data_IF_926718866559
#
_entry.id   IF_926718866559
#
_cell.length_a   1.000
_cell.length_b   1.000
_cell.length_c   1.000
_cell.angle_alpha   90.00
_cell.angle_beta   90.00
_cell.angle_gamma   90.00
#
_symmetry.space_group_name_H-M   'P 1'
#
loop_
_entity.id
_entity.type
_entity.pdbx_description
1 polymer ?
#
# COMPACT_ATOMS: atom_id res chain seq x y z
N UNK A 1 -18.57 3.65 11.53
CA UNK A 1 -18.24 4.32 10.36
C UNK A 1 -16.52 3.90 10.15
N UNK A 2 -16.38 3.58 8.89
CA UNK A 2 -14.67 2.96 8.96
C UNK A 2 -14.31 4.74 8.03
N UNK A 3 -13.30 5.17 8.88
CA UNK A 3 -12.85 6.20 8.51
C UNK A 3 -11.83 6.10 7.04
N UNK A 4 -12.02 6.95 6.41
CA UNK A 4 -11.37 6.82 4.97
C UNK A 4 -9.96 6.85 5.16
N UNK A 5 -9.71 5.44 4.48
CA UNK A 5 -8.10 4.86 4.70
C UNK A 5 -7.49 6.11 3.18
N UNK A 6 -7.70 6.90 2.85
CA UNK A 6 -7.14 7.65 1.95
C UNK A 6 -6.49 8.60 2.78
N UNK A 7 -7.52 9.26 3.52
CA UNK A 7 -6.89 10.64 4.26
C UNK A 7 -6.12 10.20 5.05
N UNK A 8 -6.16 8.90 6.09
CA UNK A 8 -5.42 8.22 6.92
C UNK A 8 -4.05 8.31 6.24
N UNK A 9 -3.97 7.65 5.37
CA UNK A 9 -2.54 7.58 4.48
C UNK A 9 -1.66 8.59 3.91
N UNK A 10 -2.61 9.76 4.18
CA UNK A 10 -2.23 11.02 3.44
C UNK A 10 -1.65 11.73 4.69
N UNK A 11 -2.27 10.96 5.88
CA UNK A 11 -1.76 12.19 6.93
C UNK A 11 -0.43 11.30 7.60
N UNK A 12 -0.39 10.27 7.37
CA UNK A 12 0.98 9.25 7.57
C UNK A 12 1.82 9.91 6.86
N UNK A 13 1.75 10.25 5.68
CA UNK A 13 2.76 10.82 4.91
C UNK A 13 3.48 12.11 4.77
N UNK A 14 2.20 12.89 5.44
CA UNK A 14 2.68 14.22 6.12
C UNK A 14 3.61 14.08 7.11
N UNK A 15 3.37 12.45 8.05
CA UNK A 15 3.86 12.81 9.41
C UNK A 15 5.42 12.11 8.73
N UNK A 16 5.57 11.44 8.00
CA UNK A 16 6.82 10.86 7.51
C UNK A 16 7.59 11.87 6.63
N UNK A 17 7.17 12.70 6.45
CA UNK A 17 7.68 14.20 5.41
C UNK A 17 7.48 13.81 4.15
N UNK A 18 7.07 12.83 3.67
CA UNK A 18 6.95 12.38 2.31
C UNK A 18 6.11 13.65 1.36
N UNK A 19 6.63 14.25 0.62
CA UNK A 19 5.94 15.01 -0.17
C UNK A 19 5.45 14.64 -1.58
N UNK A 20 4.34 14.64 -2.20
CA UNK A 20 4.38 14.08 -3.65
C UNK A 20 4.82 15.14 -4.62
N UNK A 21 5.66 15.15 -5.63
CA UNK A 21 6.02 16.00 -6.72
C UNK A 21 4.63 16.42 -7.69
N UNK A 22 4.13 17.48 -7.45
CA UNK A 22 3.28 17.77 -8.03
C UNK A 22 3.31 17.85 -9.66
N UNK A 23 2.15 17.31 -10.75
CA UNK A 23 1.93 18.10 -11.86
C UNK A 23 3.06 17.71 -12.80
N UNK A 24 3.40 17.01 -12.94
CA UNK A 24 5.38 16.41 -13.92
C UNK A 24 4.87 15.34 -14.87
N UNK A 25 3.27 14.73 -14.96
CA UNK A 25 3.83 13.32 -15.60
C UNK A 25 4.58 12.58 -14.75
N UNK A 26 5.28 12.69 -14.13
CA UNK A 26 6.03 11.60 -13.21
C UNK A 26 5.04 10.94 -11.96
N UNK A 27 4.83 9.86 -12.32
CA UNK A 27 4.01 8.83 -11.21
C UNK A 27 4.63 8.93 -10.19
N UNK A 28 3.83 8.99 -9.12
CA UNK A 28 4.06 8.89 -7.47
C UNK A 28 2.85 8.25 -7.19
N UNK A 29 3.77 7.33 -5.48
CA UNK A 29 2.43 6.88 -4.91
C UNK A 29 1.26 7.32 -4.31
N UNK A 30 0.42 6.73 -4.56
CA UNK A 30 -0.92 7.71 -3.67
C UNK A 30 -1.15 7.17 -3.01
N UNK A 31 -1.02 7.20 -1.94
CA UNK A 31 -1.39 5.96 -0.82
C UNK A 31 -2.92 5.58 -0.86
N UNK A 32 -3.31 3.98 -0.55
CA UNK A 32 -4.81 4.05 -0.06
C UNK A 32 -4.06 2.90 1.18
N UNK A 33 -4.58 1.79 0.97
CA UNK A 33 -4.55 0.57 2.34
C UNK A 33 -2.34 0.82 2.77
N UNK A 34 -2.40 1.07 4.10
CA UNK A 34 -1.70 0.92 4.50
C UNK A 34 -1.16 -0.14 5.51
N UNK A 35 -0.09 -0.52 5.97
CA UNK A 35 -0.05 -1.50 7.27
C UNK A 35 1.51 -1.07 7.89
N UNK A 36 1.50 -1.61 8.99
CA UNK A 36 3.02 -1.14 9.98
C UNK A 36 3.62 -2.47 10.31
N UNK A 37 4.89 -2.54 10.18
CA UNK A 37 5.55 -3.42 11.09
C UNK A 37 7.11 -3.12 11.85
N UNK A 38 7.25 -4.32 12.49
CA UNK A 38 7.92 -4.13 14.11
C UNK A 38 8.91 -3.67 14.00
N UNK A 39 9.37 -3.09 12.62
CA UNK A 39 10.43 -1.89 12.12
C UNK A 39 10.19 -0.59 12.69
N UNK A 40 9.17 -0.06 12.17
CA UNK A 40 8.61 1.07 12.47
C UNK A 40 8.19 1.66 10.36
N UNK A 41 8.28 0.54 9.97
CA UNK A 41 8.08 0.32 8.29
C UNK A 41 6.66 0.89 7.86
N UNK A 42 6.36 1.45 7.10
CA UNK A 42 4.72 1.45 6.79
C UNK A 42 4.90 1.07 5.06
N UNK A 43 3.84 0.10 5.29
CA UNK A 43 3.65 -0.39 3.76
C UNK A 43 2.49 0.43 3.06
N UNK A 44 2.68 0.92 1.95
CA UNK A 44 1.37 1.73 1.26
C UNK A 44 1.43 0.99 -0.04
N UNK A 45 -0.20 0.62 -0.27
CA UNK A 45 -0.53 0.56 -1.80
C UNK A 45 -0.84 1.44 -2.24
N UNK A 46 -0.07 1.40 -3.38
CA UNK A 46 -0.34 2.32 -4.39
C UNK A 46 -1.26 2.33 -5.62
N UNK A 47 -2.54 2.72 -5.87
CA UNK A 47 -3.35 1.94 -7.00
C UNK A 47 -2.83 2.87 -8.14
N UNK A 48 -2.05 4.09 -8.16
CA UNK A 48 -1.86 4.82 -9.66
C UNK A 48 -0.68 4.22 -10.21
N UNK A 49 0.36 4.02 -9.42
CA UNK A 49 1.87 3.15 -10.03
C UNK A 49 1.73 2.07 -10.05
N UNK A 50 0.83 1.23 -9.47
CA UNK A 50 0.73 -0.26 -9.61
C UNK A 50 1.75 -0.83 -8.20
N UNK A 51 1.74 -0.27 -7.57
CA UNK A 51 2.94 -1.17 -6.78
C UNK A 51 2.35 -1.06 -5.11
N UNK A 52 3.17 -1.74 -4.07
CA UNK A 52 3.22 -1.45 -2.66
C UNK A 52 5.15 -1.01 -2.11
N UNK A 53 5.09 -0.16 -1.52
CA UNK A 53 6.16 0.77 -1.25
C UNK A 53 6.37 0.47 0.62
N UNK A 54 7.21 0.15 1.03
CA UNK A 54 7.76 0.78 2.35
C UNK A 54 8.35 1.83 2.61
N UNK A 55 8.03 2.79 3.56
CA UNK A 55 8.31 3.66 3.94
C UNK A 55 9.28 3.66 5.38
N UNK A 56 10.16 4.68 5.68
CA UNK A 56 10.69 4.37 7.11
C UNK A 56 10.40 6.20 7.30
N UNK A 57 10.70 6.63 8.20
CA UNK A 57 10.51 7.62 8.92
C UNK A 57 11.32 8.93 8.10
N UNK A 58 11.17 10.29 8.09
CA UNK A 58 11.75 11.23 6.95
C UNK A 58 11.37 10.63 5.43
N UNK A 59 10.09 9.67 5.10
CA UNK A 59 9.78 9.49 3.95
C UNK A 59 11.00 8.53 2.87
N UNK A 60 11.85 7.86 4.00
CA UNK A 60 12.56 7.28 3.15
C UNK A 60 12.23 6.18 2.58
N UNK A 61 11.96 5.86 1.46
CA UNK A 61 12.00 4.54 0.52
C UNK A 61 13.29 3.20 0.75
N UNK A 62 12.55 1.82 1.74
CA UNK A 62 13.23 0.97 1.44
C UNK A 62 13.22 0.18 0.66
N UNK A 63 12.09 -0.30 0.45
CA UNK A 63 11.35 -1.66 -0.80
C UNK A 63 10.36 -1.17 -1.90
N UNK A 64 10.57 -1.16 -2.86
CA UNK A 64 9.00 -1.08 -3.62
C UNK A 64 8.68 -2.35 -4.34
N UNK A 65 7.85 -3.03 -4.47
CA UNK A 65 7.21 -4.20 -5.17
C UNK A 65 5.85 -3.86 -5.89
N UNK A 66 6.21 -4.07 -6.88
CA UNK A 66 5.25 -3.87 -8.51
C UNK A 66 4.20 -5.04 -8.39
N UNK A 67 3.26 -4.58 -8.69
CA UNK A 67 2.27 -5.71 -8.51
C UNK A 67 1.44 -5.68 -10.25
N UNK A 68 0.82 -7.04 -10.95
CA UNK A 68 0.85 -6.84 -11.89
C UNK A 68 -0.16 -5.61 -12.58
N UNK A 69 -1.44 -5.69 -11.20
CA UNK A 69 -2.63 -4.41 -11.41
C UNK A 69 -2.44 -3.87 -10.44
N UNK A 70 -3.45 -2.80 -10.52
CA UNK A 70 -3.55 -1.62 -9.05
C UNK A 70 -3.80 -2.13 -7.68
N UNK A 71 -2.76 -1.74 -6.91
CA UNK A 71 -2.57 -1.83 -5.41
C UNK A 71 -3.72 -1.21 -4.64
N UNK A 72 -4.56 -1.79 -4.07
CA UNK A 72 -5.52 -0.72 -3.27
C UNK A 72 -5.26 -1.31 -1.95
N UNK A 73 -4.46 -2.22 -1.03
CA UNK A 73 -4.90 -2.51 0.04
C UNK A 73 -3.61 -3.44 0.29
N UNK A 74 -2.86 -3.71 1.30
CA UNK A 74 -1.74 -4.39 1.87
C UNK A 74 -2.39 -5.08 2.97
N UNK A 75 -1.29 -5.91 3.60
CA UNK A 75 -1.43 -6.38 5.42
C UNK A 75 -0.47 -7.77 5.52
N UNK A 76 0.08 -7.49 6.43
CA UNK A 76 1.22 -8.75 6.84
C UNK A 76 0.36 -9.19 7.66
N UNK A 77 0.60 -10.83 7.33
CA UNK A 77 0.62 -11.63 8.41
C UNK A 77 1.47 -13.21 8.41
N UNK A 78 0.31 -14.54 7.78
CA UNK A 78 0.93 -15.37 7.89
C UNK A 78 1.26 -16.01 9.12
N UNK A 79 2.38 -16.91 9.24
CA UNK A 79 2.64 -17.45 11.14
C UNK A 79 3.70 -17.18 11.88
N UNK A 80 4.50 -16.40 10.94
CA UNK A 80 5.92 -15.41 10.73
C UNK A 80 5.41 -14.14 10.85
N UNK A 81 4.33 -13.56 10.70
CA UNK A 81 4.18 -12.62 10.18
C UNK A 81 4.85 -11.31 9.47
N UNK A 82 5.06 -12.40 8.57
CA UNK A 82 6.44 -12.03 7.42
C UNK A 82 5.74 -11.88 5.83
N UNK A 83 4.68 -12.43 5.88
CA UNK A 83 3.86 -12.29 4.60
C UNK A 83 2.85 -11.25 3.98
N UNK A 84 3.51 -10.46 3.10
CA UNK A 84 2.79 -9.27 2.97
C UNK A 84 1.60 -9.81 1.81
N UNK A 85 0.12 -9.16 2.23
CA UNK A 85 -0.71 -10.27 1.07
C UNK A 85 -1.16 -8.33 0.47
N UNK A 86 -1.27 -8.70 -0.47
CA UNK A 86 -1.79 -7.73 -1.58
C UNK A 86 -3.27 -7.50 -2.35
N UNK A 87 -4.16 -6.73 -2.07
CA UNK A 87 -4.92 -6.94 -2.91
C UNK A 87 -5.47 -5.74 -4.35
N UNK A 88 -5.34 -6.49 -5.05
CA UNK A 88 -5.06 -5.92 -6.64
C UNK A 88 -6.33 -6.00 -7.16
N UNK A 89 -6.76 -5.21 -8.00
CA UNK A 89 -7.80 -4.76 -9.21
C UNK A 89 -7.62 -4.02 -10.23
N UNK A 90 -8.08 -4.15 -11.62
CA UNK A 90 -7.94 -3.36 -12.83
C UNK A 90 -9.13 -2.00 -12.74
N UNK A 91 -9.74 -2.18 -12.01
CA UNK A 91 -10.42 -0.91 -11.72
C UNK A 91 -11.13 -0.78 -10.03
N UNK A 92 -11.70 0.18 -9.45
CA UNK A 92 -12.43 0.59 -8.28
C UNK A 92 -13.63 1.27 -8.11
N UNK A 93 -13.79 1.64 -9.38
CA UNK A 93 -15.59 2.01 -9.48
C UNK A 93 -16.43 0.38 -9.38
N UNK A 94 -17.66 0.56 -8.71
CA UNK A 94 -18.31 -0.94 -8.39
C UNK A 94 -18.58 -1.12 -9.92
N UNK A 95 -19.09 -0.37 -10.80
CA UNK A 95 -19.45 -1.24 -11.97
C UNK A 95 -17.96 -1.05 -13.17
N UNK A 96 -17.45 -0.69 -12.90
CA UNK A 96 -16.20 -0.85 -13.66
C UNK A 96 -15.67 -2.36 -13.11
N UNK A 97 -15.87 -2.87 -11.30
CA UNK A 97 -15.35 -3.82 -10.78
C UNK A 97 -16.15 -5.06 -11.19
N UNK A 98 -17.44 -4.93 -11.82
CA UNK A 98 -18.41 -5.71 -11.82
C UNK A 98 -18.38 -6.36 -12.69
N UNK A 99 -18.01 -5.45 -14.12
CA UNK A 99 -17.38 -5.92 -15.72
C UNK A 99 -16.51 -6.46 -15.58
N UNK A 100 -15.07 -6.43 -14.77
CA UNK A 100 -14.58 -6.58 -15.37
C UNK A 100 -13.82 -8.12 -14.49
N UNK A 101 -14.25 -7.68 -13.48
CA UNK A 101 -13.75 -8.93 -12.10
C UNK A 101 -12.48 -9.45 -12.01
N UNK A 102 -11.29 -8.73 -11.96
CA UNK A 102 -9.78 -8.48 -11.80
C UNK A 102 -9.09 -8.87 -10.50
N UNK A 103 -10.33 -8.52 -9.21
CA UNK A 103 -9.90 -8.66 -8.32
C UNK A 103 -8.90 -10.00 -7.85
N UNK A 104 -7.91 -9.77 -7.52
CA UNK A 104 -6.71 -10.31 -6.95
C UNK A 104 -6.07 -10.12 -5.95
N UNK A 105 -5.60 -11.28 -4.82
CA UNK A 105 -4.66 -11.86 -3.85
C UNK A 105 -3.73 -11.97 -3.91
N UNK A 106 -2.17 -11.26 -4.02
CA UNK A 106 -1.07 -11.63 -4.11
C UNK A 106 -0.10 -11.59 -2.40
N UNK A 107 0.81 -12.66 -2.68
CA UNK A 107 1.71 -13.03 -1.20
C UNK A 107 2.88 -12.89 -1.52
N UNK A 108 3.61 -12.04 -0.70
CA UNK A 108 5.35 -12.21 -1.00
C UNK A 108 5.65 -12.34 0.28
N UNK A 109 6.69 -12.62 0.36
CA UNK A 109 7.90 -12.96 1.73
C UNK A 109 8.61 -11.25 2.20
N UNK A 110 8.59 -10.76 3.27
CA UNK A 110 9.38 -9.81 3.25
C UNK A 110 10.23 -10.23 4.52
N UNK A 111 10.85 -8.95 4.86
CA UNK A 111 11.88 -9.17 5.96
C UNK A 111 11.69 -8.90 7.16
N UNK A 112 10.70 -8.14 7.53
CA UNK A 112 10.12 -7.78 9.07
C UNK A 112 8.52 -8.21 9.16
N UNK A 113 8.53 -8.50 10.39
CA UNK A 113 6.87 -9.20 10.87
C UNK A 113 6.15 -7.61 11.35
N UNK A 114 4.86 -8.08 10.84
CA UNK A 114 3.80 -7.53 11.61
C UNK A 114 4.11 -6.63 13.10
N UNK A 115 3.26 -5.23 13.11
CA UNK A 115 4.14 -4.51 14.32
C UNK A 115 3.48 -5.17 15.59
N UNK A 116 2.42 -6.49 15.17
CA UNK A 116 1.92 -6.83 16.58
C UNK A 116 0.57 -6.72 16.87
N UNK A 117 0.00 -5.93 16.41
CA UNK A 117 -1.14 -5.65 16.54
C UNK A 117 -2.51 -5.72 14.97
N UNK A 118 -3.44 -6.27 15.24
CA UNK A 118 -3.73 -7.66 15.27
C UNK A 118 -2.50 -8.24 14.03
#
# INVERSE_FOLDING_TARGET
MMPNLFYYSTRIMRLLKITPKEGKGIPYPVPDGICLDEKMGIWIASPTTSEVVRYTEGGKITDRITTPNRAYACMLGGSDGKKLFVCTADASEPEEAKAVKSGKIYSINVEHSKAGYP
#
